data_IF_756258596950
#
_entry.id   IF_756258596950
#
_cell.length_a   1.000
_cell.length_b   1.000
_cell.length_c   1.000
_cell.angle_alpha   90.00
_cell.angle_beta   90.00
_cell.angle_gamma   90.00
#
_symmetry.space_group_name_H-M   'P 1'
#
loop_
_entity.id
_entity.type
_entity.pdbx_description
1 polymer ?
#
# COMPACT_ATOMS: atom_id res chain seq x y z
N UNK A 1 0.41 6.95 24.97
CA UNK A 1 0.91 5.90 24.19
C UNK A 1 -0.32 6.52 23.15
N UNK A 2 0.53 6.92 21.82
CA UNK A 2 -0.10 7.57 20.65
C UNK A 2 0.55 6.81 19.81
N UNK A 3 0.50 5.55 19.46
CA UNK A 3 1.12 4.99 17.95
C UNK A 3 0.39 5.44 16.36
N UNK A 4 0.30 6.77 16.82
CA UNK A 4 0.47 6.83 15.56
C UNK A 4 1.87 6.97 14.58
N UNK A 5 1.65 5.57 13.60
CA UNK A 5 2.73 5.25 12.30
C UNK A 5 2.72 6.46 12.05
N UNK A 6 4.16 7.38 12.24
CA UNK A 6 4.28 8.05 11.25
C UNK A 6 4.59 7.71 9.62
N UNK A 7 4.41 8.77 9.00
CA UNK A 7 4.56 8.27 7.41
C UNK A 7 5.69 7.31 6.62
N UNK A 8 7.03 7.95 7.53
CA UNK A 8 8.25 7.60 7.56
C UNK A 8 8.82 5.84 7.95
N UNK A 9 7.89 5.92 8.87
CA UNK A 9 7.74 4.75 9.70
C UNK A 9 7.14 3.44 8.48
N UNK A 10 5.83 4.27 8.30
CA UNK A 10 5.21 3.36 7.48
C UNK A 10 5.99 3.14 5.64
N UNK A 11 6.59 3.83 5.67
CA UNK A 11 7.49 3.53 4.21
C UNK A 11 8.57 2.97 4.37
N UNK A 12 9.13 2.89 5.59
CA UNK A 12 10.29 1.95 5.66
C UNK A 12 9.51 0.46 5.97
N UNK A 13 8.97 0.43 6.48
CA UNK A 13 8.32 -1.36 6.72
C UNK A 13 7.64 -1.62 5.54
N UNK A 14 7.12 -0.96 4.35
CA UNK A 14 6.48 -1.26 2.88
C UNK A 14 7.64 -1.58 2.02
N UNK A 15 9.35 -0.70 2.66
CA UNK A 15 10.26 -1.09 1.32
C UNK A 15 11.00 -1.88 2.26
N UNK A 16 10.85 -2.56 3.86
CA UNK A 16 11.86 -3.70 3.88
C UNK A 16 11.43 -5.08 4.54
N UNK A 17 9.20 -4.48 4.38
CA UNK A 17 9.12 -6.26 4.86
C UNK A 17 8.07 -6.27 3.34
N UNK A 18 7.06 -5.44 3.47
CA UNK A 18 6.19 -5.90 2.02
C UNK A 18 7.26 -6.39 0.96
N UNK A 19 7.48 -5.06 0.31
CA UNK A 19 8.16 -4.86 -0.91
C UNK A 19 8.77 -6.20 -1.34
N UNK A 20 10.09 -6.84 -0.58
CA UNK A 20 10.65 -8.08 -1.28
C UNK A 20 9.44 -9.40 -1.03
N UNK A 21 8.46 -9.31 0.04
CA UNK A 21 7.53 -10.70 -0.13
C UNK A 21 6.29 -10.51 -1.18
N UNK A 22 6.38 -9.40 -2.16
CA UNK A 22 5.29 -9.33 -2.92
C UNK A 22 5.82 -9.21 -4.53
N UNK A 23 5.31 -10.00 -5.17
CA UNK A 23 6.02 -10.27 -7.27
C UNK A 23 5.36 -8.97 -7.68
N UNK A 24 6.34 -8.12 -8.64
CA UNK A 24 6.01 -7.45 -9.55
C UNK A 24 4.62 -7.28 -10.04
N UNK A 25 3.66 -6.59 -10.62
CA UNK A 25 2.14 -6.37 -10.73
C UNK A 25 1.48 -6.69 -9.44
N UNK A 26 1.44 -6.37 -8.21
CA UNK A 26 1.25 -6.20 -7.04
C UNK A 26 0.40 -5.25 -6.66
N UNK A 27 -1.18 -5.24 -6.72
CA UNK A 27 -1.73 -3.49 -6.45
C UNK A 27 -1.61 -3.95 -4.96
N UNK A 28 -1.39 -3.14 -4.14
CA UNK A 28 -1.72 -2.34 -2.68
C UNK A 28 -2.37 -1.56 -2.18
N UNK A 29 -3.44 -1.55 -2.02
CA UNK A 29 -4.51 -0.80 -1.24
C UNK A 29 -4.18 -0.28 0.03
N UNK A 30 -4.50 0.73 -0.04
CA UNK A 30 -4.53 1.24 1.67
C UNK A 30 -6.22 1.92 1.94
N UNK A 31 -6.13 1.76 3.00
CA UNK A 31 -7.49 2.06 3.74
C UNK A 31 -7.72 3.57 4.60
N UNK A 32 -8.55 4.03 4.56
CA UNK A 32 -8.95 5.04 5.16
C UNK A 32 -8.23 5.26 6.42
N UNK A 33 -7.29 5.40 6.54
CA UNK A 33 -6.43 6.04 7.78
C UNK A 33 -5.87 7.38 7.49
N UNK A 34 -6.95 8.74 7.73
CA UNK A 34 -6.57 9.68 7.59
C UNK A 34 -5.10 10.64 7.78
N UNK A 35 -3.97 10.04 7.10
CA UNK A 35 -3.31 11.20 7.62
C UNK A 35 -2.00 10.75 6.68
N UNK A 36 -2.10 11.42 5.21
CA UNK A 36 -1.42 11.75 3.92
C UNK A 36 -0.88 10.52 3.17
N UNK A 37 -1.06 10.99 2.03
CA UNK A 37 -0.45 10.37 0.84
C UNK A 37 1.08 10.15 1.01
N UNK A 38 1.04 8.89 1.09
CA UNK A 38 3.18 8.55 1.07
C UNK A 38 3.52 8.62 0.35
N UNK A 39 4.08 9.40 -0.43
CA UNK A 39 4.98 9.23 -1.45
C UNK A 39 6.22 8.61 -1.71
N UNK A 40 7.10 8.11 -0.39
CA UNK A 40 7.77 7.50 -0.34
C UNK A 40 7.44 5.95 -0.04
N UNK A 41 6.17 5.60 -0.13
CA UNK A 41 5.72 4.38 -0.09
C UNK A 41 5.24 3.90 -1.36
N UNK A 42 4.50 5.14 -2.36
CA UNK A 42 4.60 4.60 -3.17
C UNK A 42 5.71 5.01 -4.42
N UNK A 43 6.59 5.20 -3.89
CA UNK A 43 7.77 4.99 -4.70
C UNK A 43 8.39 3.47 -4.27
N UNK A 44 8.74 3.59 -3.20
CA UNK A 44 9.25 1.87 -3.00
C UNK A 44 8.42 0.96 -3.56
N UNK A 45 7.00 1.00 -4.02
CA UNK A 45 5.92 -0.19 -4.70
C UNK A 45 6.03 -0.22 -5.93
N UNK A 46 6.50 1.33 -6.53
CA UNK A 46 6.69 1.91 -8.22
C UNK A 46 7.92 0.83 -8.67
N UNK A 47 8.92 1.42 -8.01
CA UNK A 47 10.84 0.55 -8.27
C UNK A 47 10.44 -0.94 -8.15
N UNK A 48 9.38 -1.20 -7.50
CA UNK A 48 9.90 -2.83 -7.90
C UNK A 48 8.58 -3.65 -8.04
N UNK A 49 8.10 -2.66 -9.26
CA UNK A 49 6.90 -2.59 -10.30
C UNK A 49 5.44 -3.02 -10.34
N UNK A 50 5.05 -2.69 -8.34
CA UNK A 50 4.05 -2.71 -7.93
C UNK A 50 3.14 -1.26 -7.84
N UNK A 51 1.92 -1.49 -7.73
CA UNK A 51 0.79 -0.16 -7.62
C UNK A 51 0.45 -0.03 -6.26
N UNK A 52 0.60 1.43 -5.85
CA UNK A 52 -0.24 1.92 -4.91
C UNK A 52 -1.71 2.54 -4.79
N UNK A 53 -3.09 2.43 -4.57
CA UNK A 53 -4.19 2.36 -4.56
C UNK A 53 -4.61 3.40 -3.41
N UNK A 54 -5.44 4.38 -3.64
CA UNK A 54 -6.17 4.93 -2.68
C UNK A 54 -7.27 4.65 -2.79
N UNK A 55 -8.30 3.87 -1.57
CA UNK A 55 -9.39 4.51 -1.74
C UNK A 55 -10.16 5.12 -0.70
N UNK A 56 -11.58 5.34 -1.44
CA UNK A 56 -12.58 6.33 -1.14
C UNK A 56 -12.76 6.22 0.14
N UNK A 57 -12.66 7.62 0.78
CA UNK A 57 -13.16 7.58 2.56
C UNK A 57 -14.55 6.68 2.49
N UNK A 58 -14.10 5.66 3.16
CA UNK A 58 -15.46 4.40 3.54
C UNK A 58 -16.26 4.67 5.02
N UNK A 59 -17.02 4.60 5.20
CA UNK A 59 -17.90 4.86 6.87
C UNK A 59 -16.86 4.11 7.98
N UNK A 60 -16.56 4.50 9.15
CA UNK A 60 -15.63 4.42 9.72
C UNK A 60 -15.86 3.10 10.38
N UNK A 61 -16.87 2.15 10.16
CA UNK A 61 -17.34 0.89 10.64
C UNK A 61 -16.62 -0.03 10.17
N UNK A 62 -15.36 0.03 8.83
CA UNK A 62 -14.99 -0.74 7.86
C UNK A 62 -13.07 -0.93 8.75
N UNK A 63 -12.43 -2.17 9.06
CA UNK A 63 -11.63 -2.06 10.12
C UNK A 63 -10.60 -1.11 9.76
N UNK A 64 -9.63 -1.03 10.92
CA UNK A 64 -8.42 -0.20 11.37
C UNK A 64 -7.49 -0.02 10.06
N UNK A 65 -7.05 -0.32 9.20
CA UNK A 65 -5.79 -0.77 8.22
C UNK A 65 -5.89 -1.86 8.10
N UNK A 66 -6.65 -2.07 6.80
CA UNK A 66 -6.59 -3.36 5.99
C UNK A 66 -5.29 -3.03 4.70
N UNK A 67 -4.43 -3.22 4.59
CA UNK A 67 -3.44 -3.43 3.63
C UNK A 67 -4.33 -4.84 2.81
N UNK A 68 -5.02 -4.21 1.51
CA UNK A 68 -5.25 -5.18 0.19
C UNK A 68 -4.09 -5.44 -0.55
N UNK A 69 -3.77 -6.52 -0.73
CA UNK A 69 -2.95 -7.06 -1.80
C UNK A 69 -3.86 -8.04 -2.80
N UNK A 70 -3.63 -7.42 -4.46
CA UNK A 70 -4.19 -7.89 -5.46
C UNK A 70 -3.04 -8.30 -6.14
N UNK A 71 -2.80 -9.48 -6.23
CA UNK A 71 -2.16 -10.01 -7.38
C UNK A 71 -2.74 -10.78 -8.43
N UNK A 72 -2.55 -10.90 -9.66
CA UNK A 72 -2.79 -11.31 -10.91
C UNK A 72 -1.85 -12.05 -11.08
N UNK A 73 -2.12 -13.41 -11.12
CA UNK A 73 -1.59 -15.00 -11.55
C UNK A 73 -2.35 -14.98 -13.03
N UNK A 74 -1.40 -14.49 -14.03
CA UNK A 74 -1.87 -14.42 -15.15
C UNK A 74 -1.98 -13.19 -16.37
N UNK A 75 -1.09 -13.56 -17.51
CA UNK A 75 -0.84 -12.34 -18.09
C UNK A 75 -1.79 -12.04 -19.44
N UNK A 76 -2.22 -10.65 -19.39
CA UNK A 76 -3.28 -10.09 -19.97
C UNK A 76 -3.13 -8.81 -19.77
N UNK A 77 -2.85 -8.37 -20.78
CA UNK A 77 -3.00 -6.44 -21.46
C UNK A 77 -3.66 -5.11 -20.57
N UNK A 78 -2.43 -4.88 -19.97
CA UNK A 78 -2.81 -3.42 -19.68
C UNK A 78 -1.50 -2.48 -20.38
N UNK A 79 -1.93 -2.38 -21.79
CA UNK A 79 -0.49 -1.05 -22.08
C UNK A 79 -1.16 0.70 -22.24
#
# INVERSE_FOLDING_TARGET
MKGRLDGSVFAACLRKVLVPEIPPGTVVARGNLATHRNTEAAEALRDHGCWFLYLPPYPPNLNPIELALLHRSGGGLFR
#
